data_IF_466492517038
#
_entry.id   IF_466492517038
#
_cell.length_a   1.000
_cell.length_b   1.000
_cell.length_c   1.000
_cell.angle_alpha   90.00
_cell.angle_beta   90.00
_cell.angle_gamma   90.00
#
_symmetry.space_group_name_H-M   'P 1'
#
loop_
_entity.id
_entity.type
_entity.pdbx_description
1 polymer ?
#
# COMPACT_ATOMS: atom_id res chain seq x y z
N UNK A 1 -13.34 -36.19 -26.98
CA UNK A 1 -13.03 -35.57 -25.12
C UNK A 1 -14.22 -35.07 -25.03
N UNK A 2 -15.25 -35.47 -23.50
CA UNK A 2 -16.23 -35.38 -23.94
C UNK A 2 -16.85 -33.74 -22.90
N UNK A 3 -17.71 -32.51 -23.69
CA UNK A 3 -17.78 -31.93 -23.37
C UNK A 3 -17.89 -31.46 -21.89
N UNK A 4 -18.78 -32.48 -20.87
CA UNK A 4 -18.99 -32.30 -19.17
C UNK A 4 -17.76 -32.42 -18.72
N UNK A 5 -16.61 -32.87 -19.23
CA UNK A 5 -15.22 -32.88 -18.30
C UNK A 5 -14.74 -31.20 -18.19
N UNK A 6 -14.80 -30.82 -19.35
CA UNK A 6 -14.04 -29.78 -19.41
C UNK A 6 -15.10 -28.42 -18.73
N UNK A 7 -16.53 -28.29 -18.46
CA UNK A 7 -16.79 -27.43 -17.92
C UNK A 7 -16.74 -28.11 -16.55
N UNK A 8 -16.55 -28.88 -15.50
CA UNK A 8 -16.00 -29.49 -14.43
C UNK A 8 -14.37 -29.03 -14.23
N UNK A 9 -13.90 -28.92 -14.73
CA UNK A 9 -12.49 -28.73 -14.56
C UNK A 9 -12.44 -27.26 -14.72
N UNK A 10 -13.14 -26.45 -15.60
CA UNK A 10 -13.34 -24.67 -15.76
C UNK A 10 -14.16 -24.43 -13.74
N UNK A 11 -14.98 -25.12 -13.28
CA UNK A 11 -15.88 -25.09 -12.30
C UNK A 11 -14.90 -25.21 -10.92
N UNK A 12 -14.28 -26.39 -10.99
CA UNK A 12 -12.91 -26.69 -9.97
C UNK A 12 -11.81 -25.62 -9.98
N UNK A 13 -11.32 -25.08 -11.23
CA UNK A 13 -10.48 -24.18 -11.27
C UNK A 13 -11.08 -22.57 -10.62
N UNK A 14 -11.79 -22.00 -11.54
CA UNK A 14 -12.53 -21.14 -10.76
C UNK A 14 -13.05 -21.09 -9.20
N UNK A 15 -13.21 -21.99 -8.53
CA UNK A 15 -13.19 -22.29 -7.31
C UNK A 15 -12.06 -22.04 -6.52
N UNK A 16 -10.78 -22.67 -6.58
CA UNK A 16 -9.66 -22.78 -6.53
C UNK A 16 -8.88 -21.14 -6.20
N UNK A 17 -9.69 -20.58 -7.58
CA UNK A 17 -9.11 -18.75 -7.60
C UNK A 17 -9.72 -17.98 -7.16
N UNK A 18 -11.34 -18.24 -6.97
CA UNK A 18 -12.18 -17.21 -5.68
C UNK A 18 -11.33 -16.75 -4.53
N UNK A 19 -10.74 -17.69 -3.69
CA UNK A 19 -10.53 -17.38 -2.21
C UNK A 19 -9.17 -16.05 -2.81
N UNK A 20 -8.86 -16.39 -3.46
CA UNK A 20 -7.12 -15.79 -3.82
C UNK A 20 -7.76 -14.29 -4.24
N UNK A 21 -8.46 -14.00 -5.06
CA UNK A 21 -8.88 -12.43 -4.99
C UNK A 21 -9.58 -12.31 -4.09
N UNK A 22 -10.61 -12.56 -2.88
CA UNK A 22 -11.02 -12.03 -1.82
C UNK A 22 -9.72 -11.33 -1.05
N UNK A 23 -8.65 -12.29 -0.82
CA UNK A 23 -7.78 -11.77 0.06
C UNK A 23 -6.58 -10.84 -0.92
N UNK A 24 -6.76 -10.76 -1.47
CA UNK A 24 -6.28 -9.67 -2.78
C UNK A 24 -6.93 -8.22 -2.83
N UNK A 25 -8.09 -7.85 -1.98
CA UNK A 25 -8.91 -7.19 -1.30
C UNK A 25 -8.49 -6.68 0.04
N UNK A 26 -7.16 -5.33 -0.30
CA UNK A 26 -6.09 -5.28 0.62
C UNK A 26 -7.14 -5.27 2.17
N UNK A 27 -6.72 -6.05 3.37
CA UNK A 27 -7.23 -5.57 4.80
C UNK A 27 -7.71 -4.39 4.80
N UNK A 28 -9.42 -4.33 5.51
CA UNK A 28 -9.62 -3.83 5.93
C UNK A 28 -9.58 -3.64 7.41
N UNK A 29 -8.43 -4.64 8.13
CA UNK A 29 -8.13 -4.64 9.07
C UNK A 29 -7.46 -3.55 9.68
N UNK A 30 -8.22 -2.98 11.33
CA UNK A 30 -8.13 -1.45 11.83
C UNK A 30 -6.10 -1.62 11.62
N UNK A 31 -5.40 -0.44 11.61
CA UNK A 31 -4.31 -0.57 11.52
C UNK A 31 -3.47 -0.81 10.14
N UNK A 32 -4.65 -1.16 9.51
CA UNK A 32 -3.51 -2.00 8.04
C UNK A 32 -2.50 -0.64 7.30
N UNK A 33 -2.90 0.43 7.13
CA UNK A 33 -2.48 1.81 6.68
C UNK A 33 -0.71 2.16 7.52
N UNK A 34 -1.56 2.11 8.76
CA UNK A 34 -0.09 2.61 9.66
C UNK A 34 0.84 1.17 9.44
N UNK A 35 0.53 -0.20 9.58
CA UNK A 35 1.40 -0.91 9.41
C UNK A 35 2.22 -0.83 8.17
N UNK A 36 1.22 -0.51 6.95
CA UNK A 36 2.02 -0.38 6.14
C UNK A 36 2.97 1.10 5.61
N UNK A 37 2.91 1.81 7.08
CA UNK A 37 3.58 3.33 6.60
C UNK A 37 4.93 2.29 7.62
N UNK A 38 5.00 1.75 8.63
CA UNK A 38 6.08 0.86 9.38
C UNK A 38 6.80 0.15 8.37
N UNK A 39 6.57 -0.67 7.70
CA UNK A 39 7.08 -1.75 6.52
C UNK A 39 7.98 -0.88 5.76
N UNK A 40 7.29 0.15 5.03
CA UNK A 40 7.77 1.25 4.06
C UNK A 40 9.34 1.95 4.58
N UNK A 41 9.14 2.19 6.21
CA UNK A 41 10.52 1.80 6.73
C UNK A 41 11.82 0.99 7.19
N UNK A 42 11.30 0.05 7.15
CA UNK A 42 12.06 -1.51 7.07
C UNK A 42 13.60 -1.63 6.04
N UNK A 43 13.13 -0.72 4.90
CA UNK A 43 14.23 -0.23 4.13
C UNK A 43 14.89 0.94 4.21
N UNK A 44 15.54 1.07 5.90
CA UNK A 44 16.17 2.27 6.35
C UNK A 44 15.29 3.33 6.91
N UNK A 45 15.51 3.80 8.20
CA UNK A 45 14.44 5.40 8.20
C UNK A 45 15.38 6.50 7.64
N UNK A 46 14.68 7.01 6.62
CA UNK A 46 14.76 8.38 5.90
C UNK A 46 14.83 9.56 6.73
N UNK A 47 15.14 10.31 7.07
CA UNK A 47 15.16 11.96 7.50
C UNK A 47 15.18 12.76 7.18
N UNK A 48 14.57 14.00 6.64
CA UNK A 48 14.06 15.12 5.94
C UNK A 48 13.61 16.32 6.83
N UNK A 49 14.63 17.32 6.77
CA UNK A 49 13.94 19.04 7.79
C UNK A 49 13.80 19.46 6.15
N UNK A 50 12.67 19.90 5.81
CA UNK A 50 12.81 20.77 5.13
C UNK A 50 12.60 22.64 5.51
N UNK A 51 13.51 23.31 5.15
CA UNK A 51 13.79 24.53 5.61
C UNK A 51 13.35 25.80 4.77
N UNK A 52 12.77 26.61 5.51
CA UNK A 52 11.86 27.88 4.08
C UNK A 52 12.06 29.28 5.48
N UNK A 53 12.15 30.14 4.74
CA UNK A 53 12.15 31.76 5.16
C UNK A 53 11.31 31.98 6.07
N UNK A 54 9.44 31.41 5.22
CA UNK A 54 8.34 32.03 5.93
C UNK A 54 7.67 30.87 5.57
N UNK A 55 6.79 30.56 6.81
CA UNK A 55 5.57 29.30 7.16
C UNK A 55 4.60 29.28 5.53
N UNK A 56 4.62 30.28 4.80
CA UNK A 56 4.10 30.31 3.13
C UNK A 56 4.91 29.42 2.07
N UNK A 57 6.05 28.92 2.52
CA UNK A 57 7.13 28.41 1.85
C UNK A 57 6.76 26.99 2.10
N UNK A 58 5.90 26.73 2.87
CA UNK A 58 5.65 25.34 3.00
C UNK A 58 4.87 24.83 1.88
N UNK A 59 5.49 23.73 1.16
CA UNK A 59 4.76 22.48 0.44
C UNK A 59 4.47 21.01 1.27
N UNK A 60 2.78 21.67 1.05
CA UNK A 60 2.12 20.50 1.94
C UNK A 60 2.33 19.47 1.24
N UNK A 61 2.17 18.93 0.02
CA UNK A 61 2.43 18.09 -1.12
C UNK A 61 3.56 17.41 -1.33
N UNK A 62 4.73 18.04 -1.36
CA UNK A 62 5.77 17.33 -1.05
C UNK A 62 6.23 16.87 0.75
N UNK A 63 5.69 17.70 1.94
CA UNK A 63 5.34 16.88 3.30
C UNK A 63 4.56 15.34 3.04
N UNK A 64 4.04 15.55 2.49
CA UNK A 64 2.78 14.48 2.67
C UNK A 64 2.94 13.25 1.43
N UNK A 65 4.25 13.64 0.68
CA UNK A 65 4.61 12.53 -0.57
C UNK A 65 5.93 11.76 -0.11
N UNK A 66 6.40 13.04 0.91
CA UNK A 66 7.83 12.27 1.83
C UNK A 66 6.96 11.85 2.99
N UNK A 67 6.41 12.03 3.73
CA UNK A 67 5.96 11.41 4.84
C UNK A 67 4.98 9.58 4.79
N UNK A 68 3.65 9.98 3.32
CA UNK A 68 2.74 9.10 3.18
C UNK A 68 3.07 8.18 2.41
N UNK A 69 3.84 8.63 1.16
CA UNK A 69 4.40 8.18 -0.07
C UNK A 69 5.48 7.53 0.11
N UNK A 70 6.59 8.06 0.85
CA UNK A 70 7.80 7.28 0.56
C UNK A 70 8.09 6.45 2.21
N UNK A 71 7.21 7.01 3.32
CA UNK A 71 7.49 6.51 4.92
C UNK A 71 8.95 7.30 5.30
N UNK A 72 9.11 8.33 5.06
CA UNK A 72 9.71 9.33 5.43
C UNK A 72 9.28 10.33 6.81
N UNK A 73 10.30 10.14 7.50
CA UNK A 73 10.37 10.95 8.97
C UNK A 73 10.27 12.30 7.79
N UNK A 74 9.40 13.39 8.04
CA UNK A 74 9.73 14.74 7.71
C UNK A 74 9.22 15.92 8.59
N UNK A 75 9.97 16.76 8.64
CA UNK A 75 9.77 17.76 9.16
C UNK A 75 9.99 19.35 8.52
N UNK A 76 9.37 20.28 8.86
CA UNK A 76 9.62 21.55 8.20
C UNK A 76 9.58 22.81 9.46
N UNK A 77 10.74 23.56 9.20
CA UNK A 77 11.19 24.67 10.21
C UNK A 77 11.43 26.07 9.50
#
# INVERSE_FOLDING_TARGET
>A
MQPRSMSTAIAVLAGCLFPAFAHAQGSRLPGAIEAGLILRQLDGVKRVLVVAAHPDDEDTALLTTLARGWGVEAAYF
#
